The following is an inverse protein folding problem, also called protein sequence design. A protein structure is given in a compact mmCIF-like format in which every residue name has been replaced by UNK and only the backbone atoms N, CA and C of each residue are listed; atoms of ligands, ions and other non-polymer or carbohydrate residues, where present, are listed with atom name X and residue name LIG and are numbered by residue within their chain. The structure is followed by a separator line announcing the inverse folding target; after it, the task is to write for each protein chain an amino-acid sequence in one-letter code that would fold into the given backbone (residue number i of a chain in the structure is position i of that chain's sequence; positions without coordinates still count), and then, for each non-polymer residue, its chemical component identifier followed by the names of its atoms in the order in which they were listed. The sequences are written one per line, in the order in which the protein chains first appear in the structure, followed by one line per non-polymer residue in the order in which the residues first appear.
data_IF_437432494191
#
_entry.id   IF_437432494191
#
_cell.length_a   1.000
_cell.length_b   1.000
_cell.length_c   1.000
_cell.angle_alpha   90.00
_cell.angle_beta   90.00
_cell.angle_gamma   90.00
#
_symmetry.space_group_name_H-M   'P 1'
#
loop_
_entity.id
_entity.type
_entity.pdbx_description
1 polymer ?
#
# COMPACT_ATOMS: atom_id res chain seq x y z
N UNK A 1 73.58 9.49 -14.97
CA UNK A 1 72.08 9.99 -15.26
C UNK A 1 71.81 10.21 -16.39
N UNK A 2 71.17 9.09 -16.53
CA UNK A 2 69.86 9.47 -17.35
C UNK A 2 68.49 9.31 -16.84
N UNK A 3 67.61 10.84 -16.96
CA UNK A 3 66.06 10.92 -16.46
C UNK A 3 65.66 10.54 -17.76
N UNK A 4 63.71 9.28 -16.95
CA UNK A 4 63.46 8.69 -18.09
C UNK A 4 62.30 9.79 -17.71
N UNK A 5 61.62 10.21 -18.64
CA UNK A 5 60.35 10.85 -18.73
C UNK A 5 59.13 9.97 -18.44
N UNK A 6 58.80 10.06 -17.28
CA UNK A 6 56.94 9.32 -17.60
C UNK A 6 55.92 10.33 -18.18
N UNK A 7 54.85 9.52 -18.99
CA UNK A 7 54.05 10.29 -19.82
C UNK A 7 52.91 9.93 -18.80
N UNK A 8 52.38 11.44 -18.48
CA UNK A 8 50.92 11.97 -17.98
C UNK A 8 49.82 11.55 -18.84
N UNK A 9 49.04 10.29 -18.79
CA UNK A 9 48.03 9.61 -19.47
C UNK A 9 46.75 10.86 -18.74
N UNK A 10 46.06 11.90 -18.96
CA UNK A 10 44.82 12.13 -18.42
C UNK A 10 43.85 11.26 -19.35
N UNK A 11 43.24 10.52 -19.26
CA UNK A 11 41.89 9.90 -19.57
C UNK A 11 40.83 9.76 -18.45
N UNK A 12 40.06 11.09 -18.60
CA UNK A 12 38.55 11.27 -17.93
C UNK A 12 37.83 10.29 -17.93
N UNK A 13 37.09 9.86 -17.26
CA UNK A 13 36.27 8.60 -16.82
C UNK A 13 35.02 9.32 -17.50
N UNK A 14 34.36 8.96 -18.89
CA UNK A 14 33.22 9.47 -19.27
C UNK A 14 31.91 8.79 -18.28
N UNK A 15 31.03 9.35 -17.74
CA UNK A 15 30.61 9.25 -16.81
C UNK A 15 28.94 8.84 -17.49
N UNK A 16 28.47 7.91 -16.92
CA UNK A 16 27.32 6.85 -17.31
C UNK A 16 25.83 8.67 -17.95
N UNK A 17 25.74 8.23 -19.11
CA UNK A 17 24.79 9.30 -19.66
C UNK A 17 23.40 9.50 -19.00
N UNK A 18 23.02 10.14 -18.61
CA UNK A 18 21.89 11.04 -17.80
C UNK A 18 20.74 10.26 -18.74
N UNK A 19 19.92 9.47 -17.74
CA UNK A 19 19.08 9.12 -17.76
C UNK A 19 17.97 10.32 -17.98
N UNK A 20 17.40 10.52 -19.04
CA UNK A 20 16.39 11.74 -19.46
C UNK A 20 14.83 11.46 -17.83
N UNK A 21 15.13 12.86 -17.65
CA UNK A 21 14.25 12.44 -16.68
C UNK A 21 12.07 12.49 -16.98
N UNK A 22 11.92 11.78 -18.14
CA UNK A 22 10.82 12.60 -19.24
C UNK A 22 9.76 10.80 -18.78
N UNK A 23 10.68 9.94 -19.11
CA UNK A 23 10.10 8.31 -19.40
C UNK A 23 9.60 7.79 -18.10
N UNK A 24 9.85 8.21 -17.12
CA UNK A 24 9.25 7.73 -15.94
C UNK A 24 7.91 8.04 -15.52
N UNK A 25 7.77 9.62 -15.25
CA UNK A 25 6.38 9.61 -14.72
C UNK A 25 5.23 9.58 -16.22
N UNK A 26 5.24 9.83 -17.36
CA UNK A 26 4.07 8.99 -18.37
C UNK A 26 4.24 7.96 -18.02
N UNK A 27 5.23 6.45 -17.88
CA UNK A 27 4.50 5.13 -17.53
C UNK A 27 3.52 5.59 -16.27
N UNK A 28 3.86 5.59 -15.24
CA UNK A 28 3.20 5.67 -14.26
C UNK A 28 1.78 6.61 -14.01
N UNK A 29 2.15 7.51 -14.82
CA UNK A 29 0.42 8.46 -14.83
C UNK A 29 -0.72 7.33 -15.75
N UNK A 30 0.12 6.91 -16.59
CA UNK A 30 -1.43 5.95 -17.66
C UNK A 30 -1.74 4.73 -16.97
N UNK A 31 -0.86 4.13 -15.88
CA UNK A 31 -1.03 3.03 -14.62
C UNK A 31 -1.76 3.22 -14.03
N UNK A 32 -1.76 4.73 -13.20
CA UNK A 32 -2.78 5.07 -12.53
C UNK A 32 -4.01 5.25 -13.15
N UNK A 33 -4.24 5.47 -14.12
CA UNK A 33 -5.31 6.21 -14.93
C UNK A 33 -6.03 4.66 -15.36
N UNK A 34 -5.39 3.79 -15.77
CA UNK A 34 -5.99 2.42 -16.13
C UNK A 34 -6.30 1.85 -14.33
N UNK A 35 -5.56 1.66 -13.75
CA UNK A 35 -5.60 1.42 -12.43
C UNK A 35 -7.33 2.27 -11.87
N UNK A 36 -7.57 3.06 -11.96
CA UNK A 36 -9.09 3.78 -11.77
C UNK A 36 -10.24 3.41 -12.53
N UNK A 37 -9.73 3.49 -13.99
CA UNK A 37 -10.86 3.42 -14.61
C UNK A 37 -10.77 1.48 -14.20
N UNK A 38 -10.36 0.82 -14.07
CA UNK A 38 -10.72 -1.04 -13.67
C UNK A 38 -11.24 -0.58 -12.34
N UNK A 39 -11.08 -0.14 -11.62
CA UNK A 39 -11.74 -0.13 -9.99
C UNK A 39 -13.34 0.53 -9.73
N UNK A 40 -13.38 1.41 -10.91
CA UNK A 40 -14.26 2.25 -11.09
C UNK A 40 -15.53 1.22 -11.84
N UNK A 41 -14.99 0.71 -12.94
CA UNK A 41 -15.51 -0.56 -13.81
C UNK A 41 -16.09 -1.59 -12.65
N UNK A 42 -15.38 -2.00 -11.48
CA UNK A 42 -15.29 -2.99 -11.03
C UNK A 42 -16.67 -3.13 -9.87
N UNK A 43 -16.31 -1.37 -9.37
CA UNK A 43 -17.38 -1.04 -8.42
C UNK A 43 -18.72 -1.04 -9.54
N UNK A 44 -18.92 -0.74 -10.25
CA UNK A 44 -20.06 -0.20 -11.38
C UNK A 44 -20.54 -1.86 -11.79
N UNK A 45 -20.12 -2.67 -11.93
CA UNK A 45 -20.06 -4.32 -12.54
C UNK A 45 -20.83 -5.00 -11.69
N UNK A 46 -20.98 -4.39 -10.26
CA UNK A 46 -21.36 -5.72 -9.03
C UNK A 46 -22.58 -6.15 -8.81
N UNK A 47 -23.57 -4.79 -9.64
CA UNK A 47 -25.07 -5.38 -9.22
C UNK A 47 -25.65 -5.06 -8.22
N UNK A 48 -24.40 -4.80 -7.16
CA UNK A 48 -24.80 -4.69 -5.58
C UNK A 48 -23.70 -4.34 -4.99
N UNK A 49 -23.81 -3.84 -3.63
CA UNK A 49 -22.82 -3.32 -2.88
C UNK A 49 -21.18 -4.07 -3.02
N UNK A 50 -20.51 -3.49 -3.34
CA UNK A 50 -18.85 -3.61 -3.04
C UNK A 50 -18.02 -3.30 -1.82
N UNK A 51 -17.56 -4.43 -1.29
CA UNK A 51 -16.58 -4.14 -0.50
C UNK A 51 -15.30 -4.33 -0.86
N UNK A 52 -14.36 -3.31 -0.25
CA UNK A 52 -13.22 -3.02 -0.56
C UNK A 52 -12.66 -2.54 0.80
N UNK A 53 -11.85 -3.55 1.43
CA UNK A 53 -11.04 -2.74 2.68
C UNK A 53 -12.18 -2.97 3.60
N UNK A 54 -12.02 -2.29 4.59
CA UNK A 54 -12.83 -1.77 5.94
C UNK A 54 -14.36 -1.11 5.13
N UNK A 55 -14.19 -0.59 3.88
CA UNK A 55 -15.32 0.14 3.17
C UNK A 55 -16.65 -0.83 2.40
N UNK A 56 -17.72 -0.53 2.37
CA UNK A 56 -18.74 -0.93 0.96
C UNK A 56 -19.27 0.56 0.44
N UNK A 57 -19.08 0.24 -0.93
CA UNK A 57 -19.73 1.07 -2.05
C UNK A 57 -20.68 0.80 -2.64
N UNK A 58 -21.87 1.55 -2.74
CA UNK A 58 -23.30 1.47 -3.13
C UNK A 58 -23.52 2.29 -4.57
N UNK A 59 -23.78 2.11 -5.31
CA UNK A 59 -24.09 2.63 -6.63
C UNK A 59 -25.73 2.91 -6.69
N UNK A 60 -25.83 4.29 -6.77
CA UNK A 60 -27.55 4.50 -6.88
C UNK A 60 -28.12 4.65 -8.43
N UNK A 61 -29.55 4.70 -8.63
CA UNK A 61 -30.38 4.34 -9.71
C UNK A 61 -29.65 5.61 -10.66
N UNK A 62 -29.34 6.57 -10.59
CA UNK A 62 -28.41 7.80 -11.09
C UNK A 62 -26.96 7.86 -11.21
N UNK A 63 -26.57 6.59 -11.05
CA UNK A 63 -24.98 6.12 -11.44
C UNK A 63 -23.72 7.17 -10.49
N UNK A 64 -24.55 7.45 -9.11
CA UNK A 64 -23.97 8.03 -8.19
C UNK A 64 -23.24 6.74 -6.87
N UNK A 65 -22.05 7.50 -6.67
CA UNK A 65 -21.87 6.13 -5.57
C UNK A 65 -21.70 7.05 -4.01
N UNK A 66 -22.02 5.96 -3.55
CA UNK A 66 -22.23 5.94 -1.70
C UNK A 66 -20.85 5.65 -1.09
N UNK A 67 -19.94 5.63 -0.42
CA UNK A 67 -18.91 4.76 0.67
C UNK A 67 -19.28 5.23 2.01
N UNK A 68 -19.53 4.11 2.47
CA UNK A 68 -19.28 4.27 4.24
C UNK A 68 -18.98 2.83 4.56
N UNK A 69 -18.24 2.95 6.29
CA UNK A 69 -17.40 1.83 6.76
C UNK A 69 -18.01 0.92 6.47
N UNK A 70 -17.69 -0.18 6.32
CA UNK A 70 -18.39 -1.78 6.29
C UNK A 70 -19.21 -2.11 7.28
N UNK A 71 -18.60 -1.92 8.64
CA UNK A 71 -19.46 -2.00 9.72
C UNK A 71 -20.96 -1.35 9.90
N UNK A 72 -21.21 -0.55 9.31
CA UNK A 72 -21.90 0.78 8.93
C UNK A 72 -23.04 0.83 7.93
N UNK A 73 -22.85 -0.95 7.78
CA UNK A 73 -23.70 -1.03 6.50
C UNK A 73 -25.10 -1.48 6.89
N UNK A 74 -26.10 -1.34 8.04
CA UNK A 74 -26.96 -1.43 8.40
C UNK A 74 -27.64 -0.13 9.70
N UNK A 75 -26.95 0.92 9.51
CA UNK A 75 -27.06 2.48 10.22
C UNK A 75 -27.70 2.78 9.25
N UNK A 76 -28.99 3.76 9.79
CA UNK A 76 -29.70 4.54 8.63
C UNK A 76 -28.68 5.81 8.22
N UNK A 77 -29.07 6.45 7.13
CA UNK A 77 -28.09 7.61 6.71
C UNK A 77 -28.45 8.60 8.08
N UNK A 78 -29.38 8.69 8.49
CA UNK A 78 -29.27 10.28 9.42
C UNK A 78 -28.65 10.14 10.72
N UNK A 79 -28.33 8.31 10.90
CA UNK A 79 -27.18 8.00 11.90
C UNK A 79 -25.66 8.55 11.87
N UNK A 80 -25.50 8.46 10.46
CA UNK A 80 -24.06 8.84 9.85
C UNK A 80 -23.91 10.28 9.46
N UNK A 81 -22.76 10.61 9.98
CA UNK A 81 -21.89 11.90 9.36
C UNK A 81 -21.25 12.01 7.92
N UNK A 82 -22.64 12.84 7.46
CA UNK A 82 -22.68 12.32 5.59
C UNK A 82 -21.89 13.57 5.14
N UNK A 83 -20.62 13.58 4.43
CA UNK A 83 -19.85 14.20 3.63
C UNK A 83 -20.02 13.99 2.30
N UNK A 84 -20.15 15.37 1.36
CA UNK A 84 -19.70 15.12 -0.14
C UNK A 84 -18.54 15.74 -0.61
N UNK A 85 -17.44 16.39 0.12
CA UNK A 85 -16.41 16.30 -0.23
C UNK A 85 -15.50 15.64 -0.03
N UNK A 86 -14.81 14.41 -1.05
CA UNK A 86 -13.80 13.62 -0.67
C UNK A 86 -12.53 13.90 0.28
N UNK A 87 -12.21 15.30 0.19
CA UNK A 87 -11.01 15.66 0.90
C UNK A 87 -11.07 15.43 2.63
N UNK A 88 -12.48 15.09 3.04
CA UNK A 88 -12.38 14.93 4.81
C UNK A 88 -12.05 13.71 4.81
N UNK A 89 -12.28 13.07 3.92
CA UNK A 89 -11.51 11.39 3.70
C UNK A 89 -9.96 11.31 4.51
N UNK A 90 -9.51 12.18 4.49
CA UNK A 90 -8.12 12.54 4.69
C UNK A 90 -8.34 12.65 6.44
N UNK A 91 -9.23 12.93 6.86
CA UNK A 91 -9.52 13.15 8.44
C UNK A 91 -9.78 12.13 8.60
N UNK A 92 -10.76 11.25 8.72
CA UNK A 92 -11.31 10.01 8.57
C UNK A 92 -9.99 8.75 8.34
N UNK A 93 -9.38 8.81 7.47
CA UNK A 93 -8.27 7.82 7.56
C UNK A 93 -6.71 8.11 8.50
N UNK A 94 -6.71 9.07 9.10
CA UNK A 94 -5.94 9.43 9.90
C UNK A 94 -6.70 9.07 11.77
N UNK A 95 -7.01 8.77 11.76
CA UNK A 95 -7.82 8.07 13.17
C UNK A 95 -8.72 6.74 13.31
N UNK A 96 -7.99 6.21 13.99
CA UNK A 96 -8.88 4.70 14.56
C UNK A 96 -10.34 5.11 15.01
N UNK A 97 -10.72 3.95 15.30
CA UNK A 97 -12.30 3.84 15.95
C UNK A 97 -12.20 4.39 17.01
N UNK A 98 -11.47 4.31 17.83
CA UNK A 98 -11.49 4.78 19.63
C UNK A 98 -10.54 6.17 19.53
N UNK A 99 -10.49 6.63 18.53
CA UNK A 99 -10.04 8.03 18.09
C UNK A 99 -8.61 8.66 18.85
N UNK A 100 -8.03 7.00 18.04
CA UNK A 100 -5.86 7.47 18.67
C UNK A 100 -5.85 7.72 16.77
N UNK A 101 -4.46 8.51 16.33
CA UNK A 101 -3.92 8.49 15.48
C UNK A 101 -3.73 7.32 15.03
N UNK A 102 -4.18 6.92 13.62
CA UNK A 102 -3.37 5.39 12.92
C UNK A 102 -2.16 5.53 12.24
N UNK A 103 -1.42 4.81 12.21
CA UNK A 103 -0.04 4.88 12.73
C UNK A 103 0.13 4.60 10.79
N UNK A 104 -0.55 3.97 10.20
CA UNK A 104 -0.31 3.71 8.79
C UNK A 104 -2.18 3.97 8.09
N UNK A 105 -2.53 4.54 7.02
CA UNK A 105 -3.56 4.71 6.37
C UNK A 105 -4.08 3.06 6.10
N UNK A 106 -3.27 2.06 5.78
CA UNK A 106 -3.39 0.97 5.71
C UNK A 106 -3.44 -0.27 6.75
N UNK A 107 -3.34 0.20 8.15
CA UNK A 107 -3.53 -0.22 9.80
C UNK A 107 -5.07 -0.59 9.56
N UNK A 108 -5.69 -1.35 10.17
CA UNK A 108 -7.13 -1.83 10.47
C UNK A 108 -7.62 -0.27 11.26
N UNK A 109 -8.40 -0.96 11.53
CA UNK A 109 -9.22 -0.28 12.53
C UNK A 109 -9.63 1.42 12.27
N UNK A 110 -10.32 1.57 11.01
CA UNK A 110 -10.31 2.77 10.41
C UNK A 110 -11.91 3.03 11.59
N UNK A 111 -12.16 4.52 11.67
CA UNK A 111 -13.09 5.23 12.31
C UNK A 111 -14.22 5.15 11.41
N UNK A 112 -15.20 4.40 12.13
CA UNK A 112 -16.95 4.22 12.01
C UNK A 112 -18.04 5.50 12.30
N UNK A 113 -18.69 5.55 11.67
CA UNK A 113 -19.82 6.90 11.67
C UNK A 113 -20.08 7.68 10.39
N UNK A 114 -19.70 7.47 9.25
CA UNK A 114 -19.44 7.93 8.46
C UNK A 114 -19.77 7.73 7.27
N UNK A 115 -20.82 8.55 5.85
CA UNK A 115 -20.38 7.89 5.12
C UNK A 115 -20.25 9.24 3.98
N UNK A 116 -20.00 9.00 2.61
CA UNK A 116 -19.80 10.08 1.60
C UNK A 116 -21.09 9.63 0.60
N UNK A 117 -21.86 10.28 0.40
CA UNK A 117 -22.98 10.79 -0.46
C UNK A 117 -22.78 11.05 -1.63
N UNK A 118 -23.26 10.65 -2.98
CA UNK A 118 -23.42 12.19 -3.88
C UNK A 118 -22.45 11.81 -4.87
N UNK A 119 -21.60 11.08 -4.69
CA UNK A 119 -19.84 11.10 -5.59
C UNK A 119 -20.39 10.41 -6.69
N UNK A 120 -19.74 11.22 -7.64
CA UNK A 120 -19.33 11.03 -9.24
C UNK A 120 -18.23 9.70 -9.33
N UNK A 121 -17.47 9.64 -10.36
CA UNK A 121 -16.04 8.71 -10.20
C UNK A 121 -14.93 9.44 -9.90
N UNK A 122 -14.88 10.72 -10.03
CA UNK A 122 -13.58 11.14 -9.82
C UNK A 122 -13.92 11.85 -8.21
N UNK A 123 -14.75 11.56 -7.32
CA UNK A 123 -14.78 11.81 -6.06
C UNK A 123 -14.62 10.55 -5.60
N UNK A 124 -15.45 9.41 -6.10
CA UNK A 124 -14.97 7.83 -5.58
C UNK A 124 -13.76 8.08 -5.29
N UNK A 125 -12.63 7.93 -6.66
CA UNK A 125 -11.75 7.88 -6.67
C UNK A 125 -10.42 8.80 -5.84
N UNK A 126 -10.99 9.82 -5.36
CA UNK A 126 -10.10 11.07 -4.30
C UNK A 126 -10.77 10.06 -3.41
N UNK A 127 -12.43 9.60 -2.49
CA UNK A 127 -12.17 9.17 -1.61
C UNK A 127 -11.28 7.97 -0.88
N UNK A 128 -11.00 7.25 -2.16
CA UNK A 128 -9.91 5.73 -2.00
C UNK A 128 -8.48 6.06 -2.16
N UNK A 129 -8.35 7.19 -2.85
CA UNK A 129 -7.26 7.73 -2.71
C UNK A 129 -6.42 8.40 -0.99
N UNK A 130 -6.82 8.84 -0.72
CA UNK A 130 -7.46 9.47 0.61
C UNK A 130 -7.70 8.58 1.92
N UNK A 131 -8.47 7.67 1.59
CA UNK A 131 -8.98 6.66 2.65
C UNK A 131 -7.65 5.40 3.03
N UNK A 132 -7.08 4.83 1.56
CA UNK A 132 -6.20 3.78 1.35
C UNK A 132 -5.39 3.96 0.25
N UNK A 133 -4.52 4.97 0.33
CA UNK A 133 -3.47 5.35 -0.73
C UNK A 133 -2.73 3.86 -1.33
N UNK A 134 -2.58 3.80 -2.60
CA UNK A 134 -2.51 3.04 -3.55
C UNK A 134 -3.10 1.73 -3.60
N UNK A 135 -3.85 1.44 -2.69
CA UNK A 135 -4.51 -0.28 -2.46
C UNK A 135 -5.41 -0.21 -3.76
N UNK A 136 -6.40 0.82 -4.63
CA UNK A 136 -7.13 0.36 -5.45
C UNK A 136 -6.54 0.02 -6.81
N UNK A 137 -4.99 0.55 -6.87
CA UNK A 137 -3.47 0.28 -7.95
C UNK A 137 -2.76 -1.07 -7.83
N UNK A 138 -2.87 -1.37 -6.29
CA UNK A 138 -2.57 -2.84 -6.27
C UNK A 138 -3.32 -3.67 -6.61
N UNK A 139 -4.51 -3.64 -6.33
CA UNK A 139 -5.85 -4.52 -6.26
C UNK A 139 -6.25 -4.80 -8.13
N UNK A 140 -6.15 -3.46 -8.86
CA UNK A 140 -5.84 -3.67 -10.12
C UNK A 140 -4.78 -4.59 -10.68
N UNK A 141 -3.69 -4.34 -10.29
CA UNK A 141 -2.26 -4.96 -10.37
C UNK A 141 -2.14 -6.38 -10.15
N UNK A 142 -2.89 -6.98 -8.91
CA UNK A 142 -3.27 -8.32 -8.51
C UNK A 142 -4.58 -8.96 -9.90
N UNK A 143 -5.22 -8.14 -9.79
CA UNK A 143 -6.47 -8.55 -10.71
C UNK A 143 -5.75 -9.38 -12.21
N UNK A 144 -4.60 -8.52 -12.59
CA UNK A 144 -3.80 -8.85 -13.53
C UNK A 144 -2.85 -9.82 -13.60
N UNK A 145 -2.26 -10.02 -12.81
CA UNK A 145 -0.96 -10.79 -12.50
C UNK A 145 0.22 -10.01 -12.49
N UNK A 146 -0.11 -8.68 -12.36
CA UNK A 146 1.43 -8.12 -12.56
C UNK A 146 1.81 -7.71 -11.09
N UNK A 147 0.75 -7.76 -10.00
CA UNK A 147 1.65 -7.60 -8.83
C UNK A 147 2.80 -8.40 -8.99
N UNK A 148 3.58 -7.84 -8.25
CA UNK A 148 5.33 -8.64 -8.06
C UNK A 148 5.24 -8.50 -6.28
N UNK A 149 5.78 -9.17 -5.90
CA UNK A 149 6.78 -9.86 -4.72
C UNK A 149 8.37 -9.53 -5.31
N UNK A 150 8.92 -9.30 -3.73
CA UNK A 150 10.09 -9.08 -3.70
C UNK A 150 11.14 -10.24 -2.67
N UNK A 151 12.04 -10.82 -3.02
CA UNK A 151 12.41 -11.39 -1.82
C UNK A 151 13.01 -10.26 -0.32
N UNK A 152 12.72 -10.61 0.55
CA UNK A 152 12.94 -9.74 1.64
C UNK A 152 14.23 -8.79 1.94
N UNK A 153 15.31 -9.77 1.20
CA UNK A 153 16.62 -9.52 1.28
C UNK A 153 16.83 -7.77 0.14
N UNK A 154 15.99 -7.70 -0.80
CA UNK A 154 16.27 -6.43 -2.03
C UNK A 154 15.32 -5.58 -1.27
N UNK A 155 14.33 -5.68 -0.21
CA UNK A 155 13.44 -4.41 0.35
C UNK A 155 14.47 -4.12 1.34
N UNK A 156 14.99 -5.58 2.11
CA UNK A 156 16.26 -4.85 3.30
C UNK A 156 16.96 -4.10 3.31
N UNK A 157 17.85 -4.52 2.12
CA UNK A 157 19.18 -4.09 1.06
C UNK A 157 19.07 -2.15 0.24
N UNK A 158 17.27 -1.92 0.68
CA UNK A 158 16.89 -0.03 0.06
C UNK A 158 17.01 0.69 1.26
N UNK A 159 17.12 -0.50 2.62
CA UNK A 159 16.95 0.33 3.58
C UNK A 159 18.39 0.74 4.44
N UNK A 160 18.73 2.41 4.53
CA UNK A 160 19.47 3.26 5.06
C UNK A 160 19.54 4.20 6.10
N UNK A 161 20.56 4.16 6.82
CA UNK A 161 20.35 5.40 8.29
C UNK A 161 20.22 4.49 9.35
N UNK A 162 18.69 4.89 10.02
CA UNK A 162 18.05 3.77 11.13
C UNK A 162 17.86 3.23 10.84
N UNK A 163 17.46 2.37 9.72
CA UNK A 163 16.98 1.43 9.12
C UNK A 163 17.89 0.46 8.69
N UNK A 164 18.90 0.74 8.86
CA UNK A 164 20.38 -0.32 8.04
C UNK A 164 20.10 -1.51 9.53
N UNK A 165 20.83 -2.60 8.79
CA UNK A 165 20.76 -4.06 9.65
C UNK A 165 19.70 -4.70 10.14
N UNK A 166 18.71 -4.44 9.54
CA UNK A 166 16.94 -5.00 9.09
C UNK A 166 17.29 -6.33 8.50
N UNK A 167 18.00 -5.71 7.26
CA UNK A 167 18.61 -6.95 6.82
C UNK A 167 19.17 -8.73 7.93
N UNK A 168 19.73 -8.14 8.81
CA UNK A 168 19.93 -9.45 9.61
C UNK A 168 18.81 -10.30 10.06
N UNK A 169 17.57 -9.70 10.16
CA UNK A 169 16.37 -10.18 9.96
C UNK A 169 16.29 -12.13 9.16
N UNK A 170 16.05 -13.15 9.73
CA UNK A 170 16.25 -14.31 8.96
C UNK A 170 15.47 -15.54 8.96
N UNK A 171 15.25 -16.34 8.44
CA UNK A 171 14.53 -17.68 9.19
C UNK A 171 12.74 -17.45 10.03
N UNK A 172 12.77 -18.24 11.13
CA UNK A 172 11.40 -17.87 11.52
C UNK A 172 11.40 -16.75 11.98
N UNK A 173 12.61 -15.52 12.62
CA UNK A 173 12.29 -14.57 13.01
C UNK A 173 11.39 -13.51 12.22
N UNK A 174 11.63 -13.36 10.91
CA UNK A 174 10.78 -12.92 9.46
C UNK A 174 9.91 -13.08 9.38
N UNK A 175 9.45 -14.60 9.53
CA UNK A 175 8.18 -15.18 8.97
C UNK A 175 7.56 -14.70 10.24
N UNK A 176 7.57 -14.95 11.29
CA UNK A 176 6.90 -14.83 12.17
C UNK A 176 6.74 -12.88 12.12
N UNK A 177 7.32 -12.12 11.92
CA UNK A 177 7.31 -10.62 11.86
C UNK A 177 6.28 -10.54 10.19
N UNK A 178 6.89 -11.06 9.43
CA UNK A 178 6.04 -10.80 8.31
C UNK A 178 4.33 -11.15 8.82
N UNK A 179 4.23 -12.18 8.95
CA UNK A 179 2.65 -13.03 9.79
C UNK A 179 2.35 -11.54 10.51
N UNK A 180 3.01 -11.54 11.28
CA UNK A 180 2.63 -10.65 12.14
C UNK A 180 1.80 -9.18 11.54
N UNK A 181 2.98 -8.28 11.16
CA UNK A 181 2.80 -7.18 10.75
C UNK A 181 2.16 -7.04 9.20
N UNK A 182 2.51 -7.72 8.27
CA UNK A 182 1.55 -8.14 6.96
C UNK A 182 0.23 -8.85 7.03
N UNK A 183 0.66 -10.31 7.33
CA UNK A 183 -0.75 -11.09 8.00
C UNK A 183 -1.72 -10.57 8.22
N UNK A 184 -2.05 -9.89 9.52
CA UNK A 184 -2.95 -9.53 10.55
C UNK A 184 -3.10 -8.06 11.28
N UNK A 185 -1.61 -7.42 10.45
CA UNK A 185 -1.56 -5.74 10.69
C UNK A 185 -1.96 -5.03 9.41
N UNK A 186 -2.06 -5.74 8.52
CA UNK A 186 -2.23 -4.66 7.35
C UNK A 186 -2.95 -4.94 6.27
N UNK A 187 -4.14 -4.24 5.97
CA UNK A 187 -5.27 -4.21 5.00
C UNK A 187 -4.43 -4.08 3.21
N UNK A 188 -3.60 -4.27 2.75
CA UNK A 188 -2.76 -4.12 1.73
C UNK A 188 -3.23 -6.18 1.31
N UNK A 189 -2.66 -6.78 2.66
CA UNK A 189 -2.88 -8.07 2.38
C UNK A 189 -4.12 -8.52 1.75
N UNK A 190 -5.36 -8.42 2.00
CA UNK A 190 -6.50 -8.94 1.21
C UNK A 190 -6.62 -8.45 0.23
N UNK A 191 -5.84 -7.45 -0.49
CA UNK A 191 -5.91 -6.73 -1.55
C UNK A 191 -4.95 -7.46 -2.59
N UNK A 192 -4.47 -8.35 -1.91
CA UNK A 192 -3.18 -9.01 -2.55
C UNK A 192 -3.44 -10.65 -2.50
N UNK A 193 -4.84 -11.34 -1.48
CA UNK A 193 -4.92 -12.63 -1.52
C UNK A 193 -7.13 -12.21 -1.99
N UNK A 194 -7.03 -12.05 -3.40
CA UNK A 194 -8.75 -12.15 -3.49
C UNK A 194 -8.65 -13.91 -3.36
N UNK A 195 -9.94 -14.15 -2.86
CA UNK A 195 -10.21 -16.00 -2.91
C UNK A 195 -10.11 -16.25 -4.18
N UNK A 196 -8.95 -16.55 -4.60
CA UNK A 196 -8.81 -17.59 -6.14
C UNK A 196 -9.32 -18.91 -5.62
N UNK A 197 -10.54 -19.08 -5.98
CA UNK A 197 -10.75 -20.90 -6.51
C UNK A 197 -9.95 -21.41 -6.68
N UNK A 198 -9.30 -22.11 -5.37
CA UNK A 198 -8.12 -22.92 -5.90
C UNK A 198 -6.44 -22.66 -5.67
N UNK A 199 -6.48 -21.46 -5.98
CA UNK A 199 -4.77 -20.90 -5.29
C UNK A 199 -4.26 -20.69 -4.38
N UNK A 200 -3.26 -21.26 -3.34
CA UNK A 200 -2.50 -20.85 -2.50
C UNK A 200 -2.87 -19.46 -2.08
N UNK A 201 -3.28 -18.87 -1.09
CA UNK A 201 -3.38 -17.50 -0.65
C UNK A 201 -1.47 -16.69 -1.22
N UNK A 202 -1.80 -15.76 -1.42
CA UNK A 202 -0.57 -14.76 -1.69
C UNK A 202 0.16 -14.74 -0.15
N UNK A 203 -0.48 -14.33 0.84
CA UNK A 203 -0.17 -14.35 1.90
C UNK A 203 0.81 -15.71 2.89
N UNK A 204 0.16 -16.77 2.24
CA UNK A 204 1.02 -18.16 2.83
C UNK A 204 2.63 -18.40 1.95
N UNK A 205 2.37 -17.84 0.26
CA UNK A 205 3.34 -17.79 -0.36
C UNK A 205 4.98 -16.70 0.10
N UNK A 206 4.18 -15.04 0.87
CA UNK A 206 4.79 -14.70 1.42
C UNK A 206 5.59 -14.90 2.84
N UNK A 207 4.87 -15.41 3.13
CA UNK A 207 5.59 -16.19 4.60
C UNK A 207 6.42 -17.41 4.29
N UNK A 208 5.92 -18.49 3.38
CA UNK A 208 6.84 -19.45 3.21
C UNK A 208 8.24 -19.34 2.48
N UNK A 209 8.40 -17.86 1.76
CA UNK A 209 9.51 -17.86 0.94
C UNK A 209 10.28 -16.30 1.67
N UNK A 210 10.13 -15.58 2.58
CA UNK A 210 10.26 -14.66 3.15
C UNK A 210 10.61 -13.86 2.03
N UNK A 211 9.41 -13.25 1.14
CA UNK A 211 9.20 -12.34 0.41
C UNK A 211 8.07 -11.52 1.15
N UNK A 212 8.04 -9.92 0.35
CA UNK A 212 7.29 -9.14 1.00
C UNK A 212 6.55 -8.41 0.23
N UNK A 213 5.77 -8.10 0.03
CA UNK A 213 4.59 -7.48 -1.20
C UNK A 213 5.03 -6.01 -1.54
N UNK A 214 5.60 -5.08 -0.93
CA UNK A 214 6.30 -3.89 -0.67
C UNK A 214 7.38 -4.10 -1.18
N UNK A 215 7.49 -3.06 -2.10
CA UNK A 215 9.16 -2.91 -2.35
C UNK A 215 10.06 -2.04 -1.40
N UNK A 216 9.49 -1.44 -0.59
CA UNK A 216 10.35 -0.74 0.47
C UNK A 216 9.10 -1.40 2.10
N UNK A 217 10.06 -1.23 2.87
CA UNK A 217 9.23 -1.79 4.18
C UNK A 217 8.81 -0.41 5.15
N UNK A 218 7.45 -0.42 5.54
CA UNK A 218 7.11 -0.08 6.28
C UNK A 218 7.39 0.13 7.11
N UNK A 219 6.95 1.77 8.08
CA UNK A 219 7.66 2.43 9.39
C UNK A 219 7.25 1.39 10.71
N UNK A 220 6.27 0.77 10.25
CA UNK A 220 5.73 -0.36 10.73
C UNK A 220 6.41 -2.02 10.88
N UNK A 221 6.76 -2.27 10.08
CA UNK A 221 7.82 -3.61 9.83
C UNK A 221 8.43 -3.28 10.30
N UNK A 222 9.56 -2.25 9.94
CA UNK A 222 10.58 -1.74 10.46
C UNK A 222 10.91 -1.39 12.22
N UNK A 223 9.85 -1.32 12.24
CA UNK A 223 10.09 -0.92 13.76
C UNK A 223 9.91 -2.30 14.42
N UNK A 224 8.74 -3.44 14.33
CA UNK A 224 9.10 -4.41 14.45
C UNK A 224 9.83 -5.23 14.37
N UNK A 225 10.81 -5.05 13.23
CA UNK A 225 12.08 -5.52 12.79
C UNK A 225 13.11 -5.31 13.55
N UNK A 226 13.18 -4.11 14.42
CA UNK A 226 14.34 -3.27 15.06
C UNK A 226 13.96 -4.10 16.42
N UNK A 227 13.02 -4.14 17.29
CA UNK A 227 11.91 -4.92 18.04
C UNK A 227 12.64 -6.44 18.49
N UNK A 228 12.75 -6.43 17.00
CA UNK A 228 13.41 -8.37 17.23
C UNK A 228 14.66 -8.82 17.39
N UNK A 229 15.27 -7.50 16.65
CA UNK A 229 17.00 -7.50 16.62
C UNK A 229 17.54 -7.19 18.24
N UNK A 230 17.16 -6.23 18.79
CA UNK A 230 16.68 -5.81 20.02
C UNK A 230 15.81 -5.95 21.02
N UNK A 231 15.63 -6.62 21.75
CA UNK A 231 14.20 -6.69 22.98
C UNK A 231 15.02 -6.09 23.94
N UNK A 232 16.00 -5.68 23.72
CA UNK A 232 16.19 -4.87 24.83
C UNK A 232 16.29 -3.14 24.82
N UNK A 233 15.94 -3.01 23.85
CA UNK A 233 15.59 -1.45 23.60
C UNK A 233 14.15 -0.62 24.03
N UNK A 234 14.58 -0.12 24.42
CA UNK A 234 13.22 0.78 25.43
C UNK A 234 12.81 1.38 24.61
N UNK A 235 11.08 1.51 24.08
CA UNK A 235 11.08 1.93 22.97
C UNK A 235 11.35 4.18 23.81
N UNK A 236 11.87 4.40 22.97
CA UNK A 236 12.55 6.19 22.76
C UNK A 236 10.83 6.89 21.86
#
# INVERSE_FOLDING_TARGET
RREIGVPSSSGDPEGPAGRAPGASGESGRRGARRAREWFIQWIEGAGGPRHFLETTVWVDGAGRFEVRHERDGDVGAEGLRTFTDPQAALDIARTTEDGRPRPLRTSPDLQRGWRFAGLDRDGLWEVYANLYPAAPVHAYLHARGELRVVPFEVTAGRQTGLYAGVDRLRGFELEALVERRCGSGCLRVPVWEPAAEGGEPFARRVRQGGYVACNEACSLFIAGARATLDPSGTPG
#
